data_IF_368057173438
#
_entry.id   IF_368057173438
#
_cell.length_a   1.000
_cell.length_b   1.000
_cell.length_c   1.000
_cell.angle_alpha   90.00
_cell.angle_beta   90.00
_cell.angle_gamma   90.00
#
_symmetry.space_group_name_H-M   'P 1'
#
loop_
_entity.id
_entity.type
_entity.pdbx_description
1 polymer ?
#
# COMPACT_ATOMS: atom_id res chain seq x y z
N UNK A 1 -14.23 -11.74 -4.38
CA UNK A 1 -13.61 -10.98 -5.51
C UNK A 1 -12.88 -9.42 -4.33
N UNK A 2 -12.33 -9.16 -5.51
CA UNK A 2 -11.71 -7.74 -4.99
C UNK A 2 -10.93 -6.55 -6.47
N UNK A 3 -11.78 -5.69 -6.04
CA UNK A 3 -11.17 -4.39 -7.08
C UNK A 3 -9.86 -3.74 -7.04
N UNK A 4 -8.78 -3.19 -7.55
CA UNK A 4 -7.74 -2.22 -7.67
C UNK A 4 -8.70 -0.59 -7.20
N UNK A 5 -8.00 -0.18 -6.31
CA UNK A 5 -8.59 0.91 -5.59
C UNK A 5 -7.00 2.21 -6.37
N UNK A 6 -5.96 1.08 -6.57
CA UNK A 6 -4.49 1.90 -6.89
C UNK A 6 -3.38 1.77 -6.45
N UNK A 7 -2.49 2.23 -6.83
CA UNK A 7 -0.96 2.10 -6.26
C UNK A 7 -0.29 2.82 -6.06
N UNK A 8 1.06 3.04 -4.92
CA UNK A 8 2.06 4.18 -5.19
C UNK A 8 3.58 2.61 -5.41
N UNK A 9 4.24 3.71 -5.99
CA UNK A 9 5.82 2.90 -6.28
C UNK A 9 6.72 3.94 -5.32
N UNK A 10 7.64 2.59 -4.42
CA UNK A 10 8.53 3.88 -3.78
C UNK A 10 9.98 2.96 -3.45
N UNK A 11 11.20 2.71 -3.10
CA UNK A 11 11.79 2.03 -2.88
C UNK A 11 12.12 2.73 -1.15
N UNK A 12 12.59 1.61 -0.42
CA UNK A 12 13.23 1.99 1.07
C UNK A 12 14.30 3.02 1.14
N UNK A 13 15.37 2.52 0.17
CA UNK A 13 16.37 3.90 0.42
C UNK A 13 16.27 5.23 -0.42
N UNK A 14 15.01 5.33 -1.05
CA UNK A 14 14.32 6.55 -1.07
C UNK A 14 13.48 7.43 0.16
N UNK A 15 13.24 6.62 1.04
CA UNK A 15 12.47 6.85 2.20
C UNK A 15 13.74 7.08 3.30
N UNK A 16 14.44 6.35 3.47
CA UNK A 16 15.57 6.69 4.02
C UNK A 16 16.40 7.97 3.62
N UNK A 17 16.63 8.02 2.32
CA UNK A 17 17.44 9.33 1.98
C UNK A 17 16.28 10.73 2.09
N UNK A 18 15.02 10.67 2.72
CA UNK A 18 14.21 11.78 2.94
C UNK A 18 13.42 12.10 3.93
N UNK A 19 14.88 11.54 5.03
CA UNK A 19 14.74 11.93 6.57
C UNK A 19 13.56 10.98 6.87
N UNK A 20 13.49 9.80 6.60
CA UNK A 20 12.70 8.70 7.47
C UNK A 20 11.43 8.80 7.31
N UNK A 21 10.60 9.31 6.44
CA UNK A 21 9.42 9.55 5.86
C UNK A 21 9.04 9.80 4.98
N UNK A 22 8.06 9.27 4.31
CA UNK A 22 7.47 9.59 2.67
C UNK A 22 6.15 9.39 2.57
N UNK A 23 5.66 10.69 2.00
CA UNK A 23 4.01 10.63 1.80
C UNK A 23 3.98 10.62 0.25
N UNK A 24 3.22 9.62 -0.17
CA UNK A 24 3.32 9.20 -1.74
C UNK A 24 1.79 9.40 -1.78
N UNK A 25 0.86 9.86 -2.60
CA UNK A 25 -0.70 9.80 -3.53
C UNK A 25 -0.36 8.59 -4.48
N UNK A 26 -1.92 7.98 -4.57
CA UNK A 26 -1.69 7.02 -5.41
C UNK A 26 -1.93 7.68 -6.61
N UNK A 27 -0.83 6.77 -7.39
CA UNK A 27 -0.93 6.58 -8.79
C UNK A 27 -1.76 5.44 -9.26
N UNK A 28 -2.89 5.99 -10.54
CA UNK A 28 -3.63 4.66 -10.92
C UNK A 28 -2.98 4.18 -12.34
N UNK A 29 -3.59 3.35 -12.42
CA UNK A 29 -3.33 2.64 -14.00
C UNK A 29 -3.74 3.05 -15.18
N UNK A 30 -3.15 3.72 -16.21
CA UNK A 30 -4.07 4.19 -17.07
C UNK A 30 -5.38 3.31 -17.90
N UNK A 31 -5.96 1.76 -17.50
CA UNK A 31 -6.69 1.44 -18.33
C UNK A 31 -7.44 1.38 -17.18
N UNK A 32 -7.70 2.39 -16.30
CA UNK A 32 -8.83 2.56 -15.45
C UNK A 32 -9.34 3.75 -15.73
N UNK A 33 -10.22 4.33 -16.62
CA UNK A 33 -11.54 5.43 -16.40
C UNK A 33 -11.53 5.82 -15.20
N UNK A 34 -11.28 6.93 -14.87
CA UNK A 34 -11.76 6.99 -13.51
C UNK A 34 -12.07 8.19 -13.41
N UNK A 35 -13.33 9.04 -13.06
CA UNK A 35 -14.21 10.09 -12.81
C UNK A 35 -13.30 11.11 -11.91
N UNK A 36 -12.36 11.97 -12.81
CA UNK A 36 -11.87 12.98 -12.96
C UNK A 36 -11.78 13.93 -11.29
N UNK A 37 -12.89 13.93 -10.64
CA UNK A 37 -13.57 14.24 -9.48
C UNK A 37 -13.13 13.55 -8.50
N UNK A 38 -12.75 11.90 -8.41
CA UNK A 38 -12.26 11.79 -7.01
C UNK A 38 -10.77 11.79 -6.84
N UNK A 39 -10.23 12.55 -5.29
CA UNK A 39 -9.24 12.73 -4.81
C UNK A 39 -8.89 11.50 -3.78
N UNK A 40 -8.54 10.30 -4.35
CA UNK A 40 -8.31 8.81 -3.57
C UNK A 40 -6.90 9.03 -3.27
N UNK A 41 -6.12 8.83 -1.74
CA UNK A 41 -5.29 9.02 -1.31
C UNK A 41 -5.13 7.58 -0.38
N UNK A 42 -4.31 6.97 -0.79
CA UNK A 42 -3.05 6.23 0.19
C UNK A 42 -1.62 6.94 0.48
N UNK A 43 -1.31 7.09 1.81
CA UNK A 43 -0.56 7.80 2.81
C UNK A 43 0.18 6.84 3.03
N UNK A 44 1.37 6.30 2.77
CA UNK A 44 2.39 5.36 3.72
C UNK A 44 3.38 6.02 3.87
N UNK A 45 4.34 5.82 5.15
CA UNK A 45 4.99 6.57 5.68
C UNK A 45 5.97 4.91 5.77
N UNK A 46 7.28 4.95 6.05
CA UNK A 46 8.13 4.62 6.42
C UNK A 46 9.24 4.98 7.42
N UNK A 47 9.68 3.82 8.45
CA UNK A 47 10.06 4.58 9.05
C UNK A 47 11.59 3.33 9.53
N UNK A 48 13.30 3.83 9.70
CA UNK A 48 13.92 3.27 10.84
C UNK A 48 13.11 1.90 11.81
N UNK A 49 13.69 0.89 12.43
CA UNK A 49 13.21 1.30 13.80
C UNK A 49 14.68 1.19 14.13
N UNK A 50 14.79 2.01 15.91
CA UNK A 50 15.47 2.54 16.02
C UNK A 50 16.27 1.63 16.46
N UNK A 51 16.09 0.36 17.08
CA UNK A 51 16.42 -0.21 18.00
C UNK A 51 17.32 -1.50 17.14
N UNK A 52 16.67 -1.60 15.82
CA UNK A 52 17.50 -2.50 14.36
C UNK A 52 17.38 -2.11 12.90
N UNK A 53 18.73 -2.30 12.72
CA UNK A 53 18.64 -2.25 11.33
C UNK A 53 18.02 -2.94 9.95
N UNK A 54 18.06 -3.97 10.85
CA UNK A 54 17.13 -5.52 10.17
C UNK A 54 15.78 -5.06 9.47
N UNK A 55 15.21 -4.12 10.75
CA UNK A 55 13.55 -4.29 10.44
C UNK A 55 12.99 -2.75 10.01
N UNK A 56 11.92 -2.25 9.32
CA UNK A 56 11.00 -1.15 9.10
C UNK A 56 9.65 -0.72 9.47
N UNK A 57 9.72 -0.01 10.19
CA UNK A 57 8.24 0.28 10.48
C UNK A 57 7.59 0.58 9.38
N UNK A 58 6.66 0.47 9.00
CA UNK A 58 5.64 0.74 7.87
C UNK A 58 3.91 0.99 8.67
N UNK A 59 3.50 2.79 8.44
CA UNK A 59 2.13 2.92 8.49
C UNK A 59 1.30 3.26 7.21
N UNK A 60 0.02 3.03 6.98
CA UNK A 60 -0.41 3.47 6.07
C UNK A 60 -2.15 3.99 6.37
N UNK A 61 -1.96 5.02 5.76
CA UNK A 61 -3.67 5.55 5.44
C UNK A 61 -4.35 6.07 4.45
N UNK A 62 -5.61 5.34 4.59
CA UNK A 62 -6.33 5.79 2.90
C UNK A 62 -7.04 7.37 3.40
N UNK A 63 -7.21 7.89 2.50
CA UNK A 63 -8.29 9.15 2.13
C UNK A 63 -8.65 9.08 1.62
N UNK A 64 -10.46 9.64 1.12
CA UNK A 64 -11.37 9.72 0.12
C UNK A 64 -11.06 8.48 -0.90
N UNK A 65 -10.94 7.60 -0.19
CA UNK A 65 -10.88 6.20 -1.41
C UNK A 65 -12.49 6.48 -2.25
N UNK A 66 -12.59 5.57 -3.57
CA UNK A 66 -13.83 5.70 -4.02
C UNK A 66 -14.93 4.91 -3.52
N UNK A 67 -15.72 5.68 -3.86
CA UNK A 67 -17.19 4.28 -3.29
C UNK A 67 -17.34 3.36 -4.16
N UNK A 68 -16.93 2.33 -4.71
CA UNK A 68 -17.24 1.27 -5.44
C UNK A 68 -18.50 0.19 -5.41
N UNK A 69 -19.06 0.36 -4.10
CA UNK A 69 -20.12 -0.65 -3.50
C UNK A 69 -21.53 0.14 -3.68
N UNK A 70 -22.76 -0.80 -4.33
CA UNK A 70 -23.68 -0.01 -4.87
C UNK A 70 -24.33 0.16 -3.63
N UNK A 71 -24.69 -0.26 -2.70
CA UNK A 71 -24.91 -0.58 -1.29
C UNK A 71 -24.00 -0.15 -0.03
N UNK A 72 -22.76 -0.12 -0.15
CA UNK A 72 -22.17 0.43 1.17
C UNK A 72 -20.65 1.18 0.84
N UNK A 73 -19.86 1.38 1.65
CA UNK A 73 -18.65 2.14 1.07
C UNK A 73 -18.06 1.06 1.45
N UNK A 74 -16.52 0.82 0.43
CA UNK A 74 -15.09 0.41 0.34
C UNK A 74 -15.23 -0.68 1.27
N UNK A 75 -14.47 -1.78 1.73
CA UNK A 75 -13.73 -2.64 2.66
C UNK A 75 -12.16 -2.53 2.15
N UNK A 76 -11.38 -1.72 2.46
CA UNK A 76 -10.13 -1.36 1.81
C UNK A 76 -9.14 -2.06 2.64
N UNK A 77 -7.70 -2.71 1.85
CA UNK A 77 -6.47 -3.42 2.16
C UNK A 77 -5.73 -3.18 1.12
N UNK A 78 -4.51 -2.99 1.63
CA UNK A 78 -3.35 -2.89 1.07
C UNK A 78 -2.57 -4.13 1.05
N UNK A 79 -2.02 -4.38 -0.36
CA UNK A 79 -0.94 -5.72 -0.37
C UNK A 79 0.50 -5.01 -0.72
N UNK A 80 1.42 -5.22 -0.37
CA UNK A 80 3.19 -5.16 -0.34
C UNK A 80 3.53 -6.09 -1.26
N UNK A 81 4.32 -5.44 -2.71
CA UNK A 81 5.00 -6.13 -3.76
C UNK A 81 5.83 -5.98 -3.29
N UNK A 82 7.32 -6.35 -4.04
CA UNK A 82 8.01 -6.13 -4.20
C UNK A 82 8.75 -7.19 -5.88
N UNK A 83 9.59 -6.13 -6.31
CA UNK A 83 9.85 -6.60 -7.53
C UNK A 83 11.42 -7.68 -7.66
N UNK A 84 11.39 -9.11 -7.95
CA UNK A 84 11.71 -9.86 -7.44
C UNK A 84 13.26 -9.53 -9.15
N UNK A 85 14.21 -10.60 -9.02
CA UNK A 85 14.99 -10.13 -10.14
C UNK A 85 14.78 -10.80 -11.20
N UNK A 86 13.45 -11.39 -11.33
CA UNK A 86 13.40 -12.00 -12.53
C UNK A 86 12.12 -10.87 -13.42
N UNK A 87 12.23 -9.89 -12.56
CA UNK A 87 10.89 -8.93 -12.58
C UNK A 87 9.61 -9.13 -12.32
N UNK A 88 9.31 -10.22 -11.08
CA UNK A 88 7.84 -10.60 -11.38
C UNK A 88 7.76 -10.35 -9.54
N UNK A 89 6.53 -9.74 -9.57
CA UNK A 89 5.87 -9.09 -8.31
C UNK A 89 5.70 -10.18 -7.35
N UNK A 90 6.53 -10.14 -6.22
CA UNK A 90 5.78 -11.07 -5.50
C UNK A 90 5.50 -10.49 -3.72
N UNK A 91 4.51 -10.97 -3.53
CA UNK A 91 4.00 -10.50 -2.36
C UNK A 91 5.00 -10.41 -1.22
N UNK A 92 4.86 -9.43 -0.10
CA UNK A 92 5.74 -9.51 0.43
C UNK A 92 4.27 -9.22 2.08
N UNK A 93 3.98 -8.50 2.17
CA UNK A 93 2.79 -8.38 3.24
C UNK A 93 1.18 -7.85 2.70
N UNK A 94 0.34 -8.56 3.66
CA UNK A 94 -1.21 -8.10 3.39
C UNK A 94 -2.09 -7.58 4.34
N UNK A 95 -2.32 -6.20 4.57
CA UNK A 95 -3.22 -5.65 5.57
C UNK A 95 -4.33 -6.39 5.95
N UNK A 96 -4.73 -6.32 7.19
CA UNK A 96 -6.36 -6.28 7.53
C UNK A 96 -7.01 -5.71 6.45
N UNK A 97 -8.46 -6.28 6.38
CA UNK A 97 -9.25 -5.58 5.87
C UNK A 97 -10.24 -4.72 6.85
N UNK A 98 -10.26 -3.33 6.47
CA UNK A 98 -11.16 -2.09 7.14
C UNK A 98 -12.84 -1.93 6.76
N UNK A 99 -13.54 -2.63 7.05
CA UNK A 99 -14.84 -2.47 6.43
C UNK A 99 -15.46 -1.56 6.67
N UNK A 100 -16.36 -1.18 6.11
CA UNK A 100 -16.99 0.16 5.51
C UNK A 100 -16.34 1.58 5.72
N UNK A 101 -15.26 2.01 5.18
CA UNK A 101 -14.75 3.42 5.42
C UNK A 101 -13.86 3.50 4.13
N UNK A 102 -14.28 4.63 3.57
CA UNK A 102 -13.27 5.94 2.43
C UNK A 102 -12.06 6.03 3.32
N UNK A 103 -11.67 5.96 4.92
CA UNK A 103 -10.72 6.12 5.52
C UNK A 103 -10.07 5.56 6.47
N UNK A 104 -9.46 4.57 5.78
CA UNK A 104 -8.85 3.21 6.57
C UNK A 104 -7.67 3.71 7.37
N UNK A 105 -7.15 3.43 8.38
CA UNK A 105 -6.30 3.53 9.22
C UNK A 105 -5.93 2.29 9.66
N UNK A 106 -4.95 1.67 8.45
CA UNK A 106 -4.13 0.12 9.12
C UNK A 106 -2.95 0.05 10.26
N UNK A 107 -2.94 -1.02 11.32
CA UNK A 107 -2.04 -1.02 11.60
C UNK A 107 -0.85 -1.05 11.13
N UNK A 108 0.15 -0.51 11.75
CA UNK A 108 1.13 -0.26 11.58
C UNK A 108 2.05 -1.72 11.75
N UNK A 109 3.02 -1.59 11.05
CA UNK A 109 3.75 -3.02 11.12
C UNK A 109 5.57 -2.88 11.35
N UNK A 110 5.78 -3.97 11.78
CA UNK A 110 7.20 -4.36 12.01
C UNK A 110 7.60 -5.48 11.22
N UNK A 111 8.37 -5.12 9.82
CA UNK A 111 8.60 -5.80 8.96
C UNK A 111 10.05 -5.97 8.77
N UNK A 112 10.81 -7.38 8.85
CA UNK A 112 12.28 -7.11 7.80
C UNK A 112 12.64 -6.78 6.90
N UNK A 113 13.58 -5.76 6.85
CA UNK A 113 14.07 -6.07 5.48
C UNK A 113 14.32 -6.99 4.00
N UNK A 114 14.89 -7.96 4.52
CA UNK A 114 14.79 -9.11 4.00
C UNK A 114 13.41 -9.79 3.24
N UNK A 115 12.44 -9.87 4.47
CA UNK A 115 10.92 -9.82 4.20
C UNK A 115 10.56 -8.92 2.69
N UNK A 116 11.05 -7.66 3.58
CA UNK A 116 10.20 -6.42 2.40
C UNK A 116 10.77 -6.28 0.57
N UNK A 117 12.31 -5.83 0.93
CA UNK A 117 12.96 -6.11 -0.69
C UNK A 117 14.15 -6.83 -0.39
N UNK A 118 14.24 -8.12 0.11
CA UNK A 118 15.40 -9.07 -0.06
C UNK A 118 16.81 -8.33 0.13
N UNK A 119 16.99 -7.24 1.56
CA UNK A 119 18.27 -6.87 1.77
C UNK A 119 18.29 -5.87 0.64
N UNK A 120 17.87 -5.66 -0.47
CA UNK A 120 18.16 -4.66 -1.68
C UNK A 120 17.18 -3.48 -1.19
N UNK A 121 17.74 -2.30 -0.72
CA UNK A 121 16.70 -1.12 0.05
C UNK A 121 16.72 -0.71 -1.13
N UNK A 122 16.97 -0.79 -2.87
CA UNK A 122 16.67 -0.42 -3.95
C UNK A 122 15.88 -1.08 -4.63
N UNK A 123 15.34 -1.96 -4.14
CA UNK A 123 14.49 -2.76 -4.59
C UNK A 123 13.25 -1.73 -4.59
N UNK A 124 11.99 -2.34 -6.00
CA UNK A 124 10.80 -1.60 -6.27
C UNK A 124 9.85 -2.20 -5.42
N UNK A 125 9.25 -1.29 -4.42
CA UNK A 125 8.29 -1.58 -3.63
C UNK A 125 6.92 -0.62 -4.25
N UNK A 126 5.78 -1.85 -4.43
CA UNK A 126 4.40 -1.77 -4.75
C UNK A 126 3.79 -1.57 -3.31
N UNK A 127 2.73 -0.65 -2.93
CA UNK A 127 1.82 -0.48 -2.31
C UNK A 127 0.86 -0.81 -3.19
N UNK A 128 -0.07 -1.53 -2.86
CA UNK A 128 -1.13 -1.69 -4.05
C UNK A 128 -2.80 -1.66 -3.06
N UNK A 129 -3.41 -1.16 -2.82
CA UNK A 129 -5.04 -0.70 -2.32
C UNK A 129 -6.10 -1.62 -3.01
N UNK A 130 -6.50 -1.90 -2.53
CA UNK A 130 -7.92 -2.97 -3.26
C UNK A 130 -9.13 -3.27 -2.03
N UNK A 131 -10.19 -2.86 -2.84
CA UNK A 131 -11.59 -2.79 -2.23
C UNK A 131 -11.84 -4.42 -2.08
N UNK A 132 -12.23 -4.97 -0.76
CA UNK A 132 -12.47 -6.76 -0.81
C UNK A 132 -14.11 -6.48 -1.39
N UNK A 133 -14.84 -7.44 -1.88
CA UNK A 133 -15.95 -7.38 -2.56
C UNK A 133 -16.33 -8.51 -1.86
N UNK A 134 -16.07 -8.62 -0.81
CA UNK A 134 -16.84 -9.95 0.13
C UNK A 134 -16.73 -11.52 -0.86
N UNK A 135 -16.85 -12.31 -0.25
CA UNK A 135 -17.57 -13.73 -1.46
C UNK A 135 -18.96 -13.39 -0.66
N UNK A 136 -19.96 -13.16 -2.00
CA UNK A 136 -21.47 -13.15 -2.15
C UNK A 136 -22.17 -14.73 -0.86
N UNK A 137 -22.61 -14.14 0.02
CA UNK A 137 -23.31 -15.67 0.54
C UNK A 137 -24.96 -15.66 0.21
#
# INVERSE_FOLDING_TARGET
NSVLLGYIQCTVGRVIHSGGELILPITWNEDIQVDRNTSTEVVVCIREDPFSKENIFIKMNGANLDKKDFFGKSDPYVIIYRRNERGKLQKCYRSEVIKNTLFPDWKPILICLDRLCGGNIDCELYFRCFDWDGAVG
#
